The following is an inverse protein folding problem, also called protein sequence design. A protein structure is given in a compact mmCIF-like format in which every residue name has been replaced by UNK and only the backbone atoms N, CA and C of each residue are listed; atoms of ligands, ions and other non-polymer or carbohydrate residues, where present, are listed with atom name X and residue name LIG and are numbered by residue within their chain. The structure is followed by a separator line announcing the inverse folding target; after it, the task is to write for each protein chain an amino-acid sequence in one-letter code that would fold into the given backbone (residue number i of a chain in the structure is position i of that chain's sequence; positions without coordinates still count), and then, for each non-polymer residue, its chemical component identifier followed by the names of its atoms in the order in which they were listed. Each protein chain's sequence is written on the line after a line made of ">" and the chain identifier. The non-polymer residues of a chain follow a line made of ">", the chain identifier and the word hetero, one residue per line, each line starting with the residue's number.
data_IF_404175459436
#
_entry.id   IF_404175459436
#
_cell.length_a   1.000
_cell.length_b   1.000
_cell.length_c   1.000
_cell.angle_alpha   90.00
_cell.angle_beta   90.00
_cell.angle_gamma   90.00
#
_symmetry.space_group_name_H-M   'P 1'
#
loop_
_entity.id
_entity.type
_entity.pdbx_description
1 polymer ?
#
# COMPACT_ATOMS: atom_id res chain seq x y z
N UNK A 1 -21.02 -25.82 -10.82
CA UNK A 1 -22.28 -25.09 -11.46
C UNK A 1 -22.68 -24.44 -10.07
N UNK A 2 -22.67 -22.96 -10.86
CA UNK A 2 -22.96 -21.63 -10.12
C UNK A 2 -23.71 -21.79 -8.66
N UNK A 3 -23.42 -21.39 -7.93
CA UNK A 3 -24.28 -21.26 -7.03
C UNK A 3 -24.84 -20.15 -6.11
N UNK A 4 -26.15 -19.59 -6.12
CA UNK A 4 -26.66 -18.44 -5.48
C UNK A 4 -26.71 -18.54 -4.14
N UNK A 5 -26.01 -17.41 -3.23
CA UNK A 5 -26.09 -17.34 -2.25
C UNK A 5 -27.19 -15.92 -1.45
N UNK A 6 -27.87 -16.00 -0.94
CA UNK A 6 -28.42 -14.77 -0.62
C UNK A 6 -28.17 -14.76 0.73
N UNK A 7 -28.11 -13.37 1.18
CA UNK A 7 -27.70 -12.90 2.48
C UNK A 7 -28.53 -11.19 3.13
N UNK A 8 -28.73 -10.98 4.46
CA UNK A 8 -29.08 -9.85 4.60
C UNK A 8 -27.92 -9.46 5.59
N UNK A 9 -27.76 -8.40 5.58
CA UNK A 9 -26.30 -7.31 6.57
C UNK A 9 -27.46 -6.93 7.59
N UNK A 10 -26.74 -7.07 8.85
CA UNK A 10 -27.67 -6.79 10.00
C UNK A 10 -26.41 -6.08 11.16
N UNK A 11 -27.08 -4.64 11.19
CA UNK A 11 -25.57 -3.68 11.84
C UNK A 11 -26.62 -3.02 13.21
N UNK A 12 -26.26 -2.89 14.47
CA UNK A 12 -26.76 -2.96 15.72
C UNK A 12 -25.62 -2.17 16.34
N UNK A 13 -26.81 -0.66 17.07
CA UNK A 13 -25.97 -0.37 17.78
C UNK A 13 -25.34 -0.63 19.01
N UNK A 14 -24.90 0.03 20.46
CA UNK A 14 -24.51 -0.84 22.00
C UNK A 14 -25.94 -0.95 22.50
N UNK A 15 -26.77 -0.86 21.98
CA UNK A 15 -27.98 -1.01 22.49
C UNK A 15 -29.45 -1.93 22.16
N UNK A 16 -28.65 -2.89 21.37
CA UNK A 16 -28.77 -4.16 20.38
C UNK A 16 -29.95 -3.33 19.60
N UNK A 17 -30.51 -1.76 18.95
CA UNK A 17 -31.16 -1.59 17.70
C UNK A 17 -30.29 -1.76 16.60
N UNK A 18 -31.11 -2.85 15.84
CA UNK A 18 -30.69 -3.72 14.70
C UNK A 18 -31.19 -2.93 13.26
N UNK A 19 -31.11 -2.52 12.91
CA UNK A 19 -31.15 -2.22 11.05
C UNK A 19 -30.30 -3.25 10.04
N UNK A 20 -31.53 -3.71 9.54
CA UNK A 20 -31.22 -4.66 8.26
C UNK A 20 -31.17 -4.24 7.14
N UNK A 21 -30.83 -4.81 6.29
CA UNK A 21 -30.41 -4.58 4.72
C UNK A 21 -31.18 -5.17 4.27
N UNK A 22 -31.37 -4.65 2.72
CA UNK A 22 -32.12 -5.66 1.83
C UNK A 22 -31.61 -7.06 1.73
N UNK A 23 -32.51 -7.79 1.25
CA UNK A 23 -31.70 -8.57 0.78
C UNK A 23 -30.83 -8.51 -0.47
N UNK A 24 -29.77 -9.13 -0.35
CA UNK A 24 -28.68 -9.07 -1.04
C UNK A 24 -28.05 -10.56 -1.39
N UNK A 25 -27.78 -10.65 -3.05
CA UNK A 25 -26.97 -11.90 -3.29
C UNK A 25 -25.74 -12.09 -3.79
N UNK A 26 -25.12 -13.14 -3.85
CA UNK A 26 -23.50 -13.28 -4.86
C UNK A 26 -23.80 -14.52 -4.85
N UNK A 27 -23.47 -14.50 -6.55
CA UNK A 27 -23.24 -16.22 -7.14
C UNK A 27 -21.47 -16.53 -6.87
N UNK A 28 -21.62 -17.98 -6.55
CA UNK A 28 -20.31 -18.47 -6.69
C UNK A 28 -19.68 -18.46 -7.89
N UNK A 29 -18.71 -18.24 -8.45
CA UNK A 29 -18.31 -18.66 -9.88
C UNK A 29 -17.52 -20.24 -9.80
N UNK A 30 -17.89 -21.34 -10.94
CA UNK A 30 -17.41 -22.39 -11.08
C UNK A 30 -16.26 -22.69 -12.13
N UNK A 31 -16.45 -21.67 -12.63
CA UNK A 31 -15.00 -21.51 -13.57
C UNK A 31 -14.11 -20.05 -13.72
N UNK A 32 -13.17 -20.35 -13.31
CA UNK A 32 -12.03 -19.56 -13.13
C UNK A 32 -12.55 -17.66 -13.81
N UNK A 33 -12.65 -18.22 -15.42
CA UNK A 33 -13.36 -16.95 -16.09
C UNK A 33 -14.43 -16.68 -15.60
N UNK A 34 -15.47 -16.40 -15.79
CA UNK A 34 -16.54 -16.14 -14.91
C UNK A 34 -16.22 -15.37 -13.66
N UNK A 35 -15.25 -15.51 -12.87
CA UNK A 35 -15.20 -15.02 -11.79
C UNK A 35 -14.30 -13.80 -11.90
N UNK A 36 -15.20 -12.46 -12.01
CA UNK A 36 -14.54 -11.36 -12.06
C UNK A 36 -13.65 -10.70 -10.72
N UNK A 37 -13.94 -11.28 -9.87
CA UNK A 37 -13.43 -11.30 -8.41
C UNK A 37 -12.22 -12.34 -7.93
N UNK A 38 -12.17 -13.46 -8.69
CA UNK A 38 -11.22 -14.70 -8.56
C UNK A 38 -9.77 -14.13 -9.05
N UNK A 39 -9.73 -13.27 -9.89
CA UNK A 39 -8.13 -12.44 -10.69
C UNK A 39 -8.34 -11.41 -10.34
N UNK A 40 -7.03 -10.92 -9.47
CA UNK A 40 -6.99 -9.34 -9.33
C UNK A 40 -5.41 -9.00 -10.20
N UNK A 41 -5.60 -7.82 -10.46
CA UNK A 41 -4.37 -7.26 -10.63
C UNK A 41 -3.61 -6.23 -9.94
N UNK A 42 -2.80 -6.85 -9.35
CA UNK A 42 -1.54 -5.82 -8.83
C UNK A 42 -0.57 -4.79 -9.71
N UNK A 43 -0.65 -4.15 -9.15
CA UNK A 43 0.22 -2.89 -10.49
C UNK A 43 0.86 -2.13 -8.95
N UNK A 44 2.45 -2.18 -9.22
CA UNK A 44 3.03 -1.06 -8.53
C UNK A 44 4.35 -0.88 -9.25
N UNK A 45 4.00 0.67 -9.54
CA UNK A 45 5.93 1.15 -9.88
C UNK A 45 6.53 2.01 -9.10
N UNK A 46 7.83 1.14 -8.94
CA UNK A 46 8.84 1.79 -7.96
C UNK A 46 9.58 2.57 -8.90
N UNK A 47 10.41 4.12 -7.87
CA UNK A 47 11.06 4.82 -8.87
C UNK A 47 12.11 4.03 -9.60
N UNK A 48 13.12 5.14 -10.29
CA UNK A 48 14.17 4.71 -10.45
C UNK A 48 14.69 3.64 -9.82
N UNK A 49 16.06 2.52 -10.18
CA UNK A 49 16.72 2.25 -9.05
C UNK A 49 16.58 1.12 -8.43
N UNK A 50 14.91 0.91 -8.04
CA UNK A 50 14.17 0.15 -6.87
C UNK A 50 13.39 -0.67 -7.57
N UNK A 51 13.31 -2.03 -7.29
CA UNK A 51 12.40 -3.29 -8.06
C UNK A 51 11.70 -3.69 -7.19
N UNK A 52 10.25 -4.00 -7.27
CA UNK A 52 9.14 -4.88 -6.93
C UNK A 52 9.21 -6.28 -7.24
N UNK A 53 8.90 -6.70 -5.73
CA UNK A 53 9.02 -8.11 -6.09
C UNK A 53 8.23 -8.76 -5.08
N UNK A 54 6.95 -10.03 -5.26
CA UNK A 54 6.24 -10.72 -5.12
C UNK A 54 6.30 -12.18 -4.36
N UNK A 55 6.02 -12.23 -2.97
CA UNK A 55 6.01 -13.82 -2.55
C UNK A 55 4.65 -13.88 -2.27
N UNK A 56 4.19 -14.97 -3.34
CA UNK A 56 2.16 -15.27 -3.15
C UNK A 56 1.84 -16.03 -2.38
N UNK A 57 2.78 -16.97 -2.20
CA UNK A 57 2.88 -18.33 -1.77
C UNK A 57 3.22 -18.44 -0.17
N UNK A 58 4.43 -17.18 0.22
CA UNK A 58 4.86 -16.80 1.30
C UNK A 58 6.02 -18.03 1.86
N UNK A 59 6.27 -18.42 0.71
CA UNK A 59 7.99 -19.64 0.66
C UNK A 59 8.82 -18.80 1.29
N UNK A 60 9.20 -17.57 0.66
CA UNK A 60 10.02 -16.58 0.81
C UNK A 60 11.19 -16.64 -0.78
N UNK A 61 10.42 -17.23 -1.54
CA UNK A 61 11.09 -17.13 -2.95
C UNK A 61 10.40 -16.52 -3.05
N UNK A 62 10.56 -15.60 -3.89
CA UNK A 62 10.12 -14.26 -4.81
C UNK A 62 9.92 -14.39 -6.07
N UNK A 63 8.61 -15.15 -6.89
CA UNK A 63 8.45 -15.33 -8.07
C UNK A 63 8.41 -14.68 -9.53
N UNK A 64 7.72 -13.47 -8.88
CA UNK A 64 7.24 -12.25 -9.53
C UNK A 64 8.73 -11.08 -9.61
N UNK A 65 10.09 -11.17 -10.62
CA UNK A 65 10.89 -9.84 -10.32
C UNK A 65 10.35 -9.08 -11.04
N UNK A 66 10.26 -7.94 -11.31
CA UNK A 66 10.18 -6.38 -12.20
C UNK A 66 11.09 -7.07 -13.82
N UNK A 67 12.08 -7.35 -13.29
CA UNK A 67 13.17 -7.88 -14.25
C UNK A 67 13.01 -8.95 -15.40
N UNK A 68 11.96 -9.91 -14.59
CA UNK A 68 11.40 -11.13 -15.84
C UNK A 68 10.70 -10.18 -16.73
N UNK A 69 10.22 -9.15 -16.55
CA UNK A 69 9.04 -8.88 -17.37
C UNK A 69 9.24 -7.02 -18.12
N UNK A 70 10.30 -7.12 -17.74
CA UNK A 70 11.21 -5.77 -18.40
C UNK A 70 11.14 -5.99 -19.62
N UNK A 71 11.09 -6.64 -21.21
CA UNK A 71 11.07 -6.40 -22.26
C UNK A 71 9.58 -5.75 -22.65
N UNK A 72 8.41 -5.77 -22.13
CA UNK A 72 6.92 -5.39 -22.40
C UNK A 72 6.68 -4.03 -21.89
N UNK A 73 6.92 -3.63 -20.60
CA UNK A 73 5.88 -2.50 -20.23
C UNK A 73 6.82 -1.74 -19.08
N UNK A 74 5.97 -0.27 -19.52
CA UNK A 74 7.15 0.65 -18.62
C UNK A 74 6.97 0.75 -16.68
N UNK A 75 8.06 0.22 -16.59
CA UNK A 75 8.62 0.17 -15.10
C UNK A 75 7.33 -0.58 -14.09
N UNK A 76 6.42 -0.92 -14.48
CA UNK A 76 4.94 -1.65 -14.10
C UNK A 76 5.19 -2.93 -13.44
N UNK A 77 5.35 -3.10 -12.42
CA UNK A 77 5.35 -5.13 -12.21
C UNK A 77 3.51 -5.35 -12.44
N UNK A 78 3.16 -6.12 -12.90
CA UNK A 78 1.93 -6.60 -13.25
C UNK A 78 1.43 -7.99 -12.80
N UNK A 79 0.98 -8.11 -11.25
CA UNK A 79 0.69 -9.84 -11.39
C UNK A 79 -0.67 -10.25 -10.99
N UNK A 80 -1.04 -10.94 -12.06
CA UNK A 80 -2.34 -11.42 -11.59
C UNK A 80 -2.49 -12.91 -10.83
N UNK A 81 -3.30 -12.70 -9.80
CA UNK A 81 -3.28 -13.36 -8.42
C UNK A 81 -4.33 -13.93 -8.06
N UNK A 82 -4.73 -15.56 -7.80
CA UNK A 82 -5.66 -16.02 -7.69
C UNK A 82 -6.23 -14.97 -6.10
N UNK A 83 -7.60 -14.73 -6.38
CA UNK A 83 -7.89 -14.02 -5.00
C UNK A 83 -8.00 -15.10 -3.12
N UNK A 84 -8.26 -16.11 -3.76
CA UNK A 84 -8.30 -17.12 -2.78
C UNK A 84 -7.01 -17.55 -1.92
N UNK A 85 -5.59 -17.75 -2.68
CA UNK A 85 -4.80 -17.82 -2.51
C UNK A 85 -3.91 -16.56 -2.02
N UNK A 86 -3.90 -15.76 -3.05
CA UNK A 86 -3.23 -14.53 -3.30
C UNK A 86 -3.36 -13.31 -2.34
N UNK A 87 -4.32 -13.56 -1.59
CA UNK A 87 -5.32 -12.06 -1.01
C UNK A 87 -3.70 -11.72 -0.39
N UNK A 88 -3.05 -12.28 0.40
CA UNK A 88 -1.55 -12.13 1.28
C UNK A 88 -0.45 -12.74 0.76
N UNK A 89 0.42 -11.43 0.31
CA UNK A 89 1.65 -11.53 0.16
C UNK A 89 2.68 -10.89 0.69
N UNK A 90 3.81 -11.73 0.73
CA UNK A 90 5.13 -10.91 1.00
C UNK A 90 5.42 -9.64 -0.14
N UNK A 91 5.96 -8.12 -0.13
CA UNK A 91 5.79 -7.92 -0.85
C UNK A 91 7.51 -6.64 -0.39
N UNK A 92 8.42 -6.94 -1.72
CA UNK A 92 9.68 -6.56 -1.18
C UNK A 92 10.11 -5.59 -2.52
N UNK A 93 10.14 -4.40 -1.73
CA UNK A 93 10.94 -3.12 -2.16
C UNK A 93 12.14 -2.93 -2.49
N UNK A 94 13.02 -3.66 -3.15
CA UNK A 94 14.33 -3.31 -3.07
C UNK A 94 15.20 -2.75 -4.03
N UNK A 95 16.45 -2.36 -3.60
CA UNK A 95 17.14 -1.32 -5.13
C UNK A 95 17.61 -2.34 -5.89
N UNK A 96 18.41 -1.79 -6.84
CA UNK A 96 18.70 -3.06 -8.24
C UNK A 96 19.45 -3.67 -7.83
N UNK A 97 20.74 -2.87 -6.64
CA UNK A 97 22.02 -3.98 -6.03
C UNK A 97 21.32 -4.41 -5.27
N UNK A 98 20.44 -4.77 -4.84
CA UNK A 98 19.84 -5.47 -3.27
C UNK A 98 20.44 -4.96 -2.04
N UNK A 99 21.12 -4.03 -1.90
CA UNK A 99 21.66 -3.19 -0.78
C UNK A 99 21.03 -2.77 0.15
N UNK A 100 19.86 -2.37 -0.22
CA UNK A 100 18.64 -2.05 0.80
C UNK A 100 17.58 -2.27 0.16
N UNK A 101 16.45 -2.83 1.45
CA UNK A 101 15.23 -3.44 0.73
C UNK A 101 14.26 -2.53 1.93
N UNK A 102 12.85 -2.78 1.04
CA UNK A 102 11.79 -2.49 2.62
C UNK A 102 10.43 -4.40 2.19
N UNK A 103 10.73 -4.60 3.03
CA UNK A 103 10.32 -6.05 2.86
C UNK A 103 8.33 -5.90 3.55
N UNK A 104 7.49 -6.17 3.13
CA UNK A 104 6.03 -6.30 3.97
C UNK A 104 5.84 -7.67 3.92
N UNK A 105 5.73 -8.04 4.76
CA UNK A 105 5.40 -9.17 5.06
C UNK A 105 4.08 -9.37 5.09
N UNK A 106 2.88 -10.77 4.73
CA UNK A 106 1.48 -10.71 5.50
C UNK A 106 0.77 -9.66 4.34
N UNK A 107 0.99 -8.97 3.40
CA UNK A 107 0.42 -7.62 3.04
C UNK A 107 -0.92 -7.98 2.50
N UNK A 108 -1.89 -7.73 2.80
CA UNK A 108 -3.03 -7.45 1.73
C UNK A 108 -3.52 -7.16 1.13
N UNK A 109 -3.49 -7.77 -0.33
CA UNK A 109 -3.90 -7.55 -1.47
C UNK A 109 -5.39 -7.21 -1.90
N UNK A 110 -5.98 -6.28 -1.83
CA UNK A 110 -7.31 -5.98 -1.72
C UNK A 110 -7.21 -4.61 -3.69
N UNK A 111 -8.68 -5.33 -4.40
CA UNK A 111 -8.96 -4.49 -4.95
C UNK A 111 -8.79 -2.50 -4.99
N UNK A 112 -9.02 -2.80 -3.59
CA UNK A 112 -9.49 -1.38 -2.99
C UNK A 112 -8.51 -0.72 -1.96
N UNK A 113 -7.48 -2.15 -2.14
CA UNK A 113 -6.58 -1.28 -1.18
C UNK A 113 -4.99 -1.33 -2.61
N UNK A 114 -5.57 -1.00 -3.56
CA UNK A 114 -4.62 -1.07 -4.88
C UNK A 114 -5.41 0.21 -5.92
N UNK A 115 -5.42 1.62 -5.10
CA UNK A 115 -5.52 2.82 -5.49
C UNK A 115 -4.59 2.87 -6.75
N UNK A 116 -4.63 3.78 -7.59
CA UNK A 116 -3.89 4.66 -8.38
C UNK A 116 -2.40 4.80 -7.15
N UNK A 117 -3.12 5.42 -5.99
CA UNK A 117 -1.78 5.93 -5.57
C UNK A 117 -1.19 5.22 -4.98
N UNK A 118 -1.25 3.64 -4.73
CA UNK A 118 -0.61 2.75 -4.67
C UNK A 118 0.25 2.37 -5.34
N UNK A 119 -0.32 2.21 -6.64
CA UNK A 119 -0.01 1.82 -8.20
C UNK A 119 1.09 2.71 -8.39
N UNK A 120 1.24 3.88 -8.48
CA UNK A 120 2.12 5.16 -8.97
C UNK A 120 2.81 5.80 -7.87
N UNK A 121 4.22 5.29 -6.84
CA UNK A 121 4.82 5.49 -5.95
C UNK A 121 6.21 6.13 -7.05
N UNK A 122 6.40 6.30 -8.37
CA UNK A 122 7.36 6.86 -8.59
C UNK A 122 7.40 8.75 -8.98
N UNK A 123 5.77 8.92 -9.09
CA UNK A 123 5.70 10.62 -8.54
C UNK A 123 6.28 11.56 -7.72
N UNK A 124 6.79 10.50 -6.58
CA UNK A 124 7.76 11.80 -5.91
C UNK A 124 9.11 11.45 -5.97
N UNK A 125 9.51 12.03 -6.43
CA UNK A 125 11.28 11.89 -6.73
C UNK A 125 12.04 11.80 -5.88
N UNK A 126 11.50 11.24 -4.67
CA UNK A 126 12.06 11.33 -2.86
C UNK A 126 11.31 9.98 -2.24
N UNK A 127 10.36 9.11 -3.18
CA UNK A 127 9.77 8.34 -2.25
C UNK A 127 10.26 7.17 -1.02
N UNK A 128 10.85 6.74 -2.07
CA UNK A 128 11.89 5.76 -1.73
C UNK A 128 13.35 6.13 -1.53
N UNK A 129 14.29 6.36 -0.15
CA UNK A 129 15.28 6.85 -0.12
C UNK A 129 16.50 5.81 0.61
N UNK A 130 17.41 5.74 0.03
CA UNK A 130 18.13 4.76 0.32
C UNK A 130 20.16 5.30 -0.12
N UNK A 131 21.34 4.79 0.81
CA UNK A 131 22.34 5.41 0.76
C UNK A 131 23.01 5.52 1.28
N UNK A 132 24.03 6.77 1.38
CA UNK A 132 24.86 6.54 2.84
C UNK A 132 25.27 8.17 3.23
N UNK A 133 25.14 8.05 4.26
CA UNK A 133 25.29 9.58 5.18
C UNK A 133 26.65 9.41 6.35
N UNK A 134 27.15 10.24 7.12
CA UNK A 134 28.05 10.30 7.61
C UNK A 134 27.83 10.50 9.13
N UNK A 135 28.58 9.93 10.42
CA UNK A 135 27.81 10.24 11.79
C UNK A 135 28.74 11.27 12.10
N UNK A 136 28.45 12.37 13.00
CA UNK A 136 29.06 13.17 14.24
C UNK A 136 30.71 12.99 13.81
N UNK A 137 31.21 11.68 13.97
CA UNK A 137 32.40 11.47 13.93
C UNK A 137 32.79 11.43 12.08
N UNK A 138 32.10 11.36 11.29
CA UNK A 138 32.65 11.54 9.70
C UNK A 138 32.86 10.33 9.33
N UNK A 139 32.86 9.11 10.43
CA UNK A 139 32.28 7.94 9.87
C UNK A 139 30.82 7.81 8.78
N UNK A 140 31.29 7.11 7.73
CA UNK A 140 30.03 6.29 6.77
C UNK A 140 29.49 5.77 7.31
N UNK A 141 27.40 5.90 7.22
CA UNK A 141 26.63 5.09 7.74
C UNK A 141 25.83 4.75 6.19
N UNK A 142 24.96 3.51 6.23
CA UNK A 142 23.60 3.04 5.32
C UNK A 142 22.62 3.55 5.95
N UNK A 143 21.64 4.41 4.89
CA UNK A 143 20.22 4.78 5.47
C UNK A 143 19.37 3.81 4.29
N UNK A 144 18.04 3.15 4.95
CA UNK A 144 17.08 3.07 3.60
C UNK A 144 15.60 3.34 4.43
N UNK A 145 14.90 3.58 3.60
CA UNK A 145 13.54 4.24 3.83
C UNK A 145 12.97 4.40 3.23
N UNK A 146 11.25 4.95 2.98
CA UNK A 146 10.58 6.03 2.47
C UNK A 146 9.60 6.76 2.98
N UNK A 147 9.80 7.84 2.45
CA UNK A 147 9.26 9.14 2.65
C UNK A 147 7.54 8.75 3.99
N UNK A 148 7.46 9.80 4.37
CA UNK A 148 5.94 9.13 5.21
C UNK A 148 4.72 9.42 4.66
N UNK A 149 5.01 10.34 2.97
CA UNK A 149 3.85 10.15 2.08
C UNK A 149 3.62 8.84 1.21
N UNK A 150 4.74 8.21 0.77
CA UNK A 150 4.89 6.80 0.28
C UNK A 150 4.13 6.00 1.20
N UNK A 151 4.77 6.12 2.58
CA UNK A 151 4.31 4.90 3.54
C UNK A 151 2.87 5.06 3.95
N UNK A 152 1.90 6.43 3.89
CA UNK A 152 1.01 6.21 3.60
C UNK A 152 -0.20 5.63 2.63
N UNK A 153 0.26 5.91 1.41
CA UNK A 153 -0.16 5.33 0.68
C UNK A 153 -0.01 3.39 0.56
N UNK A 154 1.01 3.26 1.01
CA UNK A 154 1.79 1.74 1.28
C UNK A 154 0.77 0.66 2.73
N UNK A 155 1.41 1.36 3.65
CA UNK A 155 1.15 0.95 4.79
C UNK A 155 -0.76 0.75 4.80
N UNK A 156 -1.13 2.14 4.53
CA UNK A 156 -2.53 1.77 4.77
C UNK A 156 -3.50 1.57 4.00
N UNK A 157 -2.94 1.42 2.64
CA UNK A 157 -4.40 0.31 1.16
C UNK A 157 -3.26 -1.22 1.99
N UNK A 158 -2.36 -1.65 2.38
CA UNK A 158 -1.93 -2.96 1.70
C UNK A 158 -2.08 -3.39 3.48
N UNK A 159 -2.05 -2.71 4.62
CA UNK A 159 -2.03 -3.75 6.24
C UNK A 159 -1.28 -4.67 6.42
N UNK A 160 0.03 -4.44 5.87
CA UNK A 160 0.93 -5.73 6.22
C UNK A 160 1.57 -5.61 8.18
N UNK A 161 1.53 -6.92 8.28
CA UNK A 161 1.51 -7.29 9.44
C UNK A 161 3.16 -7.20 9.95
N UNK A 162 3.97 -7.08 9.50
CA UNK A 162 5.48 -6.99 9.98
C UNK A 162 5.76 -6.32 8.53
N UNK A 163 7.16 -5.58 9.06
CA UNK A 163 7.81 -4.61 8.22
C UNK A 163 9.29 -4.85 8.45
N UNK A 164 9.85 -5.39 7.35
CA UNK A 164 11.19 -5.23 7.55
C UNK A 164 12.29 -3.96 6.67
N UNK A 165 13.23 -3.93 7.34
CA UNK A 165 14.11 -2.65 6.29
C UNK A 165 15.48 -3.69 7.08
N UNK A 166 16.38 -3.59 5.22
CA UNK A 166 17.66 -3.46 4.82
C UNK A 166 18.64 -2.21 4.86
N UNK A 167 19.44 -1.93 6.12
CA UNK A 167 20.19 -1.09 5.93
C UNK A 167 21.54 -1.43 5.56
N UNK A 168 22.24 -0.54 4.18
CA UNK A 168 23.81 -0.99 4.33
C UNK A 168 24.44 0.03 5.13
N UNK A 169 25.49 -1.35 5.76
CA UNK A 169 26.86 -0.83 6.81
C UNK A 169 27.74 -1.36 7.10
N UNK A 170 28.48 -1.17 8.38
CA UNK A 170 29.32 -1.74 8.65
C UNK A 170 29.55 -3.33 9.74
N UNK A 171 28.19 -3.60 9.62
CA UNK A 171 27.40 -5.28 9.98
C UNK A 171 27.64 -4.84 11.90
N UNK A 172 28.22 -3.98 12.01
CA UNK A 172 27.72 -3.90 13.60
C UNK A 172 26.51 -4.33 13.96
N UNK A 173 25.09 -4.30 13.34
CA UNK A 173 23.45 -3.95 13.90
C UNK A 173 23.69 -3.58 15.55
N UNK A 174 24.44 -3.16 16.28
CA UNK A 174 23.71 -2.50 17.53
C UNK A 174 23.42 -1.62 17.63
N UNK A 175 22.68 -0.72 16.63
CA UNK A 175 22.23 0.41 17.10
C UNK A 175 21.09 1.10 15.80
N UNK A 176 19.85 1.11 15.68
CA UNK A 176 18.99 1.79 14.74
C UNK A 176 18.09 2.96 15.14
N UNK A 177 18.27 4.06 14.19
CA UNK A 177 18.09 5.19 14.26
C UNK A 177 16.76 5.49 13.39
N UNK A 178 16.15 5.98 13.36
CA UNK A 178 14.40 6.77 12.68
C UNK A 178 14.98 7.89 12.67
N UNK A 179 14.79 8.16 11.55
CA UNK A 179 14.82 9.75 11.54
C UNK A 179 13.60 10.65 10.46
N UNK A 180 13.66 11.82 10.73
CA UNK A 180 12.71 12.23 9.32
C UNK A 180 13.00 12.39 8.21
N UNK A 181 11.97 12.64 7.22
CA UNK A 181 12.45 12.92 5.71
C UNK A 181 13.80 13.28 5.29
N UNK A 182 13.95 14.48 5.71
CA UNK A 182 15.28 15.36 5.47
C UNK A 182 16.34 15.09 6.20
N UNK A 183 16.50 13.84 6.96
CA UNK A 183 17.38 13.25 7.88
C UNK A 183 17.87 14.08 8.75
N UNK A 184 17.44 15.17 9.09
CA UNK A 184 18.01 15.86 9.73
C UNK A 184 17.49 15.96 11.81
N UNK A 185 16.49 15.23 11.95
CA UNK A 185 16.14 14.79 13.19
C UNK A 185 16.02 13.24 13.35
N UNK A 186 16.87 12.45 13.82
CA UNK A 186 16.85 11.19 14.55
C UNK A 186 16.44 10.74 15.70
N UNK A 187 16.07 9.96 15.99
CA UNK A 187 15.52 9.23 17.45
C UNK A 187 16.23 7.97 17.54
N UNK A 188 16.91 7.55 18.49
CA UNK A 188 17.06 6.03 18.47
C UNK A 188 16.15 4.80 18.94
N UNK A 189 15.83 4.15 17.95
CA UNK A 189 14.82 3.27 18.28
C UNK A 189 15.20 1.41 18.54
N UNK A 190 16.26 1.46 18.57
CA UNK A 190 16.78 0.40 18.71
C UNK A 190 16.71 -0.60 19.55
N UNK A 191 15.79 -0.23 21.04
CA UNK A 191 14.98 -1.05 21.80
C UNK A 191 13.77 -1.21 21.13
N UNK A 192 12.87 -0.80 20.64
CA UNK A 192 11.77 -0.84 19.52
C UNK A 192 11.54 -1.68 18.63
N UNK A 193 12.86 -1.98 18.18
CA UNK A 193 13.43 -2.80 16.51
C UNK A 193 13.63 -4.17 17.33
N UNK A 194 13.55 -5.10 16.04
CA UNK A 194 14.01 -6.36 16.48
C UNK A 194 15.02 -6.90 15.54
N UNK A 195 16.41 -7.03 15.78
CA UNK A 195 17.08 -7.28 14.54
C UNK A 195 16.92 -8.80 14.15
N UNK A 196 16.97 -8.88 12.91
CA UNK A 196 16.44 -10.40 12.16
C UNK A 196 17.38 -10.60 12.38
N UNK A 197 18.44 -9.94 10.83
CA UNK A 197 19.61 -10.83 10.52
C UNK A 197 20.63 -9.64 10.09
N UNK A 198 22.45 -10.13 11.06
CA UNK A 198 23.28 -9.15 10.51
C UNK A 198 24.24 -10.16 9.32
N UNK A 199 24.50 -9.22 8.22
CA UNK A 199 25.37 -9.73 7.36
C UNK A 199 26.72 -8.54 7.50
N UNK A 200 27.57 -8.87 6.49
CA UNK A 200 29.21 -8.18 6.89
C UNK A 200 28.94 -6.65 6.76
N UNK A 201 27.81 -6.48 5.84
CA UNK A 201 27.99 -5.00 5.25
C UNK A 201 26.62 -4.94 5.26
N UNK A 202 25.58 -5.14 6.17
CA UNK A 202 24.18 -4.92 5.92
C UNK A 202 23.43 -5.53 7.18
N UNK A 203 22.51 -4.97 8.26
CA UNK A 203 21.12 -5.07 9.27
C UNK A 203 20.02 -5.36 8.96
N UNK A 204 19.74 -6.54 8.86
CA UNK A 204 17.71 -6.67 8.61
C UNK A 204 17.36 -6.05 9.96
N UNK A 205 16.15 -5.39 10.26
CA UNK A 205 15.55 -5.26 10.72
C UNK A 205 14.43 -4.82 11.01
N UNK A 206 13.52 -5.83 11.80
CA UNK A 206 11.97 -5.72 11.66
C UNK A 206 11.36 -4.33 12.67
N UNK A 207 10.93 -3.55 12.16
CA UNK A 207 10.60 -1.93 12.08
C UNK A 207 9.17 -2.27 13.28
N UNK A 208 8.95 -1.21 14.27
CA UNK A 208 7.68 -1.00 14.93
C UNK A 208 6.34 -0.44 14.18
N UNK A 209 5.54 -1.32 14.02
CA UNK A 209 4.14 -0.46 13.54
C UNK A 209 4.31 -0.42 12.08
N UNK A 210 5.68 -0.73 11.40
CA UNK A 210 5.61 -0.64 10.14
C UNK A 210 5.94 1.23 9.83
N UNK A 211 6.05 1.86 10.74
CA UNK A 211 6.44 3.08 10.89
C UNK A 211 7.70 3.65 9.73
N UNK A 212 7.69 3.74 8.48
CA UNK A 212 8.44 4.21 7.77
C UNK A 212 8.93 5.86 7.37
N UNK A 213 10.28 6.14 7.64
CA UNK A 213 10.65 7.23 7.35
C UNK A 213 12.44 6.65 7.10
N UNK A 214 12.96 7.65 6.80
CA UNK A 214 14.48 6.77 7.05
C UNK A 214 14.96 6.20 8.29
N UNK A 215 15.49 5.03 7.88
CA UNK A 215 16.05 4.43 9.17
C UNK A 215 17.77 3.82 8.68
N UNK A 216 18.54 4.51 9.66
CA UNK A 216 20.31 4.15 9.71
C UNK A 216 20.62 3.75 10.78
N UNK A 217 21.52 2.65 10.19
CA UNK A 217 22.42 1.84 10.86
C UNK A 217 23.51 2.16 11.80
N UNK A 218 23.56 3.77 12.28
CA UNK A 218 23.98 4.60 13.41
C UNK A 218 23.75 6.06 13.13
N UNK A 219 23.90 6.70 14.15
CA UNK A 219 23.30 8.40 14.47
C UNK A 219 23.76 9.41 13.35
N UNK A 220 23.04 9.87 12.53
CA UNK A 220 23.39 10.82 11.25
C UNK A 220 23.94 11.97 11.90
N UNK A 221 25.12 11.94 11.61
CA UNK A 221 25.56 13.98 11.53
C UNK A 221 24.51 14.72 11.64
N UNK A 222 24.22 15.37 12.64
CA UNK A 222 23.53 16.56 11.80
C UNK A 222 24.47 17.44 10.90
N UNK A 223 24.16 17.63 10.32
CA UNK A 223 24.62 18.92 8.85
C UNK A 223 25.28 19.81 10.00
N UNK A 224 26.33 20.12 10.57
CA UNK A 224 26.94 21.33 11.10
C UNK A 224 26.81 22.35 10.10
N UNK A 225 25.78 22.90 9.72
CA UNK A 225 25.75 24.02 8.87
C UNK A 225 27.06 25.41 8.93
N UNK A 226 27.84 24.82 7.48
CA UNK A 226 29.18 25.32 7.09
C UNK A 226 29.68 26.82 7.92
N UNK A 227 29.82 27.38 8.75
CA UNK A 227 30.17 28.25 10.04
C UNK A 227 31.14 28.88 8.86
N UNK A 228 30.19 29.34 8.03
CA UNK A 228 31.76 30.74 7.14
C UNK A 228 32.25 31.44 8.35
N UNK A 229 32.98 31.67 8.67
CA UNK A 229 33.70 32.09 10.09
C UNK A 229 33.06 33.71 9.54
N UNK A 230 32.23 34.19 10.95
CA UNK A 230 32.64 35.97 10.90
C UNK A 230 31.97 35.49 12.62
N UNK A 231 33.02 36.28 13.51
CA UNK A 231 33.67 36.44 14.93
C UNK A 231 32.36 37.96 15.12
N UNK A 232 32.55 37.22 15.91
CA UNK A 232 31.86 38.51 17.37
C UNK A 232 30.74 38.94 17.64
N UNK A 233 29.68 38.18 18.34
CA UNK A 233 29.23 39.12 19.57
C UNK A 233 28.41 38.80 20.77
N UNK A 234 28.62 38.42 21.73
CA UNK A 234 28.12 38.15 22.88
C UNK A 234 26.17 38.77 23.25
N UNK A 235 25.72 38.42 23.64
CA UNK A 235 24.41 38.07 25.01
C UNK A 235 23.50 37.23 24.44
N UNK A 236 22.53 36.36 25.50
CA UNK A 236 22.53 36.94 26.77
C UNK A 236 21.32 36.48 27.35
N UNK A 237 20.81 35.34 27.65
CA UNK A 237 19.23 35.03 28.19
C UNK A 237 18.56 33.74 27.79
N UNK A 238 18.06 32.76 28.23
CA UNK A 238 17.14 33.14 29.20
C UNK A 238 16.06 31.88 29.10
N UNK A 239 16.33 30.60 30.32
CA UNK A 239 15.36 29.83 30.10
C UNK A 239 13.92 29.81 29.75
N UNK A 240 13.53 28.61 29.32
CA UNK A 240 11.98 28.83 29.70
C UNK A 240 11.46 26.89 29.66
N UNK A 241 10.96 26.18 30.86
CA UNK A 241 10.42 25.41 31.04
C UNK A 241 8.79 25.52 30.89
N UNK A 242 8.03 23.79 30.94
CA UNK A 242 6.88 23.78 30.60
C UNK A 242 6.20 22.76 29.23
N UNK A 243 6.12 21.54 30.09
CA UNK A 243 5.15 21.05 30.55
C UNK A 243 3.61 20.96 29.61
N UNK A 244 2.79 19.81 28.94
CA UNK A 244 3.05 18.50 29.65
C UNK A 244 1.06 18.70 28.94
N UNK A 245 1.17 17.58 28.79
CA UNK A 245 -0.64 17.10 28.34
C UNK A 245 -0.46 16.65 26.93
N UNK A 246 -1.39 15.64 26.54
CA UNK A 246 -1.66 14.53 27.47
C UNK A 246 -2.39 13.13 26.24
N UNK A 247 -1.95 11.84 26.71
CA UNK A 247 -2.18 10.86 26.00
C UNK A 247 -4.08 10.91 25.68
N UNK A 248 -4.33 11.15 24.37
CA UNK A 248 -5.49 10.38 23.97
C UNK A 248 -5.31 8.62 23.84
N UNK A 249 -6.32 8.21 24.90
CA UNK A 249 -5.96 6.29 24.68
C UNK A 249 -7.24 6.46 23.36
N UNK A 250 -7.11 6.06 22.39
CA UNK A 250 -7.29 5.23 21.32
C UNK A 250 -7.94 3.96 22.00
N UNK A 251 -9.00 3.83 22.29
CA UNK A 251 -9.53 2.04 22.50
C UNK A 251 -9.71 1.61 21.18
N UNK A 252 -8.77 0.64 21.10
CA UNK A 252 -9.23 -0.85 20.26
C UNK A 252 -10.29 -0.90 19.81
N UNK A 253 -11.19 -1.28 18.74
CA UNK A 253 -12.37 -1.87 18.49
C UNK A 253 -12.03 -3.24 18.10
N UNK A 254 -12.82 -4.04 19.21
CA UNK A 254 -12.69 -5.49 18.81
C UNK A 254 -14.42 -6.34 18.18
N UNK A 255 -13.74 -6.30 16.78
CA UNK A 255 -14.30 -6.95 16.22
C UNK A 255 -14.56 -8.64 16.54
N UNK A 256 -15.35 -8.71 17.24
CA UNK A 256 -15.87 -10.65 17.37
C UNK A 256 -17.18 -10.96 16.08
N UNK A 257 -16.15 -11.76 15.35
CA UNK A 257 -16.53 -12.48 14.37
C UNK A 257 -17.03 -13.83 14.78
N UNK A 258 -18.35 -13.77 15.12
CA UNK A 258 -19.43 -15.31 15.78
C UNK A 258 -18.80 -16.08 14.43
N UNK A 259 -18.23 -17.54 14.41
CA UNK A 259 -18.25 -18.34 13.62
C UNK A 259 -19.71 -18.79 13.43
N UNK A 260 -20.36 -19.26 12.50
CA UNK A 260 -22.17 -19.43 12.27
C UNK A 260 -21.47 -21.13 12.54
N UNK A 261 -22.48 -21.31 13.40
CA UNK A 261 -22.43 -23.30 13.51
C UNK A 261 -22.68 -23.81 12.46
N UNK A 262 -22.00 -24.70 12.35
CA UNK A 262 -22.65 -25.77 11.16
C UNK A 262 -24.05 -25.99 10.97
N UNK A 263 -24.39 -25.80 10.19
CA UNK A 263 -25.88 -26.31 9.96
C UNK A 263 -25.47 -27.60 9.15
N UNK A 264 -26.21 -28.74 10.00
CA UNK A 264 -26.13 -30.74 9.35
C UNK A 264 -27.09 -30.66 8.15
N UNK A 265 -26.35 -31.01 7.06
CA UNK A 265 -27.02 -31.58 5.94
C UNK A 265 -27.87 -32.77 5.90
N UNK A 266 -29.15 -31.95 5.74
CA UNK A 266 -30.38 -33.31 6.21
C UNK A 266 -30.04 -34.04 4.41
N UNK A 267 -29.77 -35.45 4.26
CA UNK A 267 -29.76 -36.08 3.31
C UNK A 267 -31.16 -36.46 2.67
N UNK A 268 -32.11 -35.64 1.67
CA UNK A 268 -32.26 -36.65 1.18
C UNK A 268 -32.32 -36.98 -0.22
N UNK A 269 -31.95 -38.72 0.16
CA UNK A 269 -32.66 -39.80 -0.92
C UNK A 269 -33.44 -39.30 -1.66
N UNK A 270 -33.95 -39.29 -3.16
CA UNK A 270 -34.87 -40.32 -4.03
C UNK A 270 -34.30 -40.34 -5.50
N UNK A 271 -34.45 -41.06 -5.81
CA UNK A 271 -34.56 -42.12 -7.31
C UNK A 271 -34.57 -41.57 -8.40
N UNK A 272 -33.46 -42.61 -9.53
CA UNK A 272 -33.59 -43.32 -10.64
C UNK A 272 -34.43 -42.72 -11.75
N UNK A 273 -34.15 -43.45 -12.94
CA UNK A 273 -34.26 -43.52 -14.22
C UNK A 273 -34.68 -42.24 -15.37
N UNK A 274 -34.79 -42.31 -16.19
CA UNK A 274 -34.17 -43.22 -17.59
C UNK A 274 -33.69 -43.05 -18.35
N UNK A 275 -32.78 -43.42 -19.28
CA UNK A 275 -31.80 -43.19 -20.26
C UNK A 275 -33.11 -43.17 -21.64
N UNK A 276 -32.83 -42.27 -22.60
CA UNK A 276 -33.37 -42.56 -23.88
C UNK A 276 -32.16 -41.77 -25.28
N UNK A 277 -31.80 -42.78 -25.87
CA UNK A 277 -30.46 -42.62 -27.09
C UNK A 277 -31.86 -41.57 -28.10
N UNK A 278 -30.80 -40.36 -28.49
CA UNK A 278 -30.96 -40.33 -29.81
C UNK A 278 -30.19 -39.49 -30.66
N UNK A 279 -29.83 -40.43 -31.56
CA UNK A 279 -28.92 -39.91 -32.49
C UNK A 279 -29.67 -38.99 -33.70
N UNK A 280 -29.38 -37.90 -33.80
CA UNK A 280 -28.20 -37.57 -35.72
C UNK A 280 -28.26 -36.28 -36.03
N UNK A 281 -27.84 -35.98 -37.11
CA UNK A 281 -27.31 -35.48 -37.82
C UNK A 281 -27.06 -33.51 -37.75
N UNK A 282 -25.70 -33.68 -38.13
CA UNK A 282 -25.00 -32.39 -39.22
C UNK A 282 -25.54 -31.46 -39.15
N UNK A 283 -25.21 -30.53 -39.78
CA UNK A 283 -25.38 -29.20 -40.00
C UNK A 283 -23.59 -28.19 -39.90
N UNK A 284 -23.38 -27.57 -41.01
CA UNK A 284 -22.12 -27.21 -41.57
C UNK A 284 -21.83 -25.47 -41.36
N UNK A 285 -20.82 -25.36 -41.28
CA UNK A 285 -20.45 -24.11 -41.01
C UNK A 285 -20.84 -22.40 -40.84
N UNK A 286 -20.32 -22.03 -39.78
CA UNK A 286 -19.89 -20.94 -39.80
C UNK A 286 -18.82 -20.17 -38.75
N UNK A 287 -17.65 -20.13 -39.20
CA UNK A 287 -16.22 -19.54 -38.66
C UNK A 287 -16.64 -18.12 -38.30
N UNK A 288 -17.28 -18.11 -37.30
CA UNK A 288 -17.19 -16.14 -36.66
C UNK A 288 -16.00 -15.93 -35.74
N UNK A 289 -15.15 -14.87 -36.45
CA UNK A 289 -14.09 -14.81 -35.16
C UNK A 289 -14.50 -13.69 -33.66
N UNK A 290 -14.19 -14.70 -32.70
CA UNK A 290 -14.29 -13.97 -31.33
C UNK A 290 -13.33 -13.83 -30.97
N UNK A 291 -12.67 -13.22 -31.76
CA UNK A 291 -11.16 -11.80 -30.91
C UNK A 291 -11.92 -10.44 -31.02
N UNK A 292 -12.49 -10.25 -30.31
CA UNK A 292 -13.09 -9.08 -29.90
C UNK A 292 -14.03 -8.87 -28.18
N UNK A 293 -14.18 -9.41 -27.14
CA UNK A 293 -15.31 -9.23 -26.11
C UNK A 293 -14.40 -9.02 -24.74
N UNK A 294 -13.32 -9.24 -24.68
CA UNK A 294 -12.17 -9.06 -23.28
C UNK A 294 -11.86 -7.66 -23.00
N UNK A 295 -11.92 -6.98 -23.92
CA UNK A 295 -11.36 -5.40 -23.89
C UNK A 295 -11.83 -4.34 -23.12
N UNK A 296 -13.21 -4.54 -22.79
CA UNK A 296 -14.30 -3.21 -22.42
C UNK A 296 -14.29 -3.16 -21.17
N UNK A 297 -14.03 -3.70 -20.45
CA UNK A 297 -14.68 -3.90 -18.89
C UNK A 297 -13.76 -2.78 -18.42
N UNK A 298 -12.17 -2.66 -18.62
CA UNK A 298 -11.26 -1.93 -17.85
C UNK A 298 -11.00 -0.51 -17.77
N UNK A 299 -11.53 0.29 -18.93
CA UNK A 299 -11.40 1.56 -19.93
C UNK A 299 -12.86 2.37 -18.89
N UNK A 300 -13.83 2.33 -18.47
CA UNK A 300 -14.79 2.85 -17.82
C UNK A 300 -14.53 3.37 -16.44
N UNK A 301 -13.29 3.15 -16.07
CA UNK A 301 -12.94 3.49 -14.34
C UNK A 301 -11.85 4.59 -14.67
N UNK A 302 -10.71 4.04 -15.37
CA UNK A 302 -9.54 4.87 -15.48
C UNK A 302 -9.89 6.19 -15.68
N UNK A 303 -10.96 6.73 -16.47
CA UNK A 303 -11.13 8.25 -16.31
C UNK A 303 -11.96 8.92 -15.76
N UNK A 304 -12.53 8.11 -14.22
CA UNK A 304 -13.55 8.86 -13.55
C UNK A 304 -12.19 10.13 -12.59
N UNK A 305 -11.04 9.25 -12.44
CA UNK A 305 -9.72 10.12 -11.80
C UNK A 305 -9.67 11.20 -12.23
N UNK A 306 -9.11 11.55 -13.49
CA UNK A 306 -8.71 12.51 -14.16
C UNK A 306 -9.95 13.87 -14.45
N UNK A 307 -11.36 13.37 -14.61
CA UNK A 307 -12.16 14.13 -14.67
C UNK A 307 -12.44 14.39 -13.11
N UNK A 308 -12.20 14.15 -11.87
CA UNK A 308 -12.33 14.41 -10.71
C UNK A 308 -11.03 15.98 -10.23
N UNK A 309 -9.51 15.40 -10.66
CA UNK A 309 -8.40 16.21 -10.81
C UNK A 309 -9.08 17.99 -11.66
N UNK A 310 -9.50 17.32 -12.96
CA UNK A 310 -9.94 18.98 -13.51
C UNK A 310 -10.75 19.72 -13.54
N UNK A 311 -11.73 18.86 -12.44
CA UNK A 311 -13.02 19.82 -11.71
C UNK A 311 -12.15 20.53 -10.72
N UNK A 312 -11.15 20.16 -9.55
CA UNK A 312 -10.52 20.77 -8.36
C UNK A 312 -10.20 21.85 -8.86
N UNK A 313 -9.63 22.31 -10.25
CA UNK A 313 -9.05 23.63 -10.87
C UNK A 313 -10.01 24.47 -11.00
N UNK A 314 -11.40 24.28 -11.52
CA UNK A 314 -12.45 24.86 -11.97
C UNK A 314 -13.05 25.65 -10.80
N UNK A 315 -12.89 24.55 -9.44
CA UNK A 315 -13.64 24.99 -8.47
C UNK A 315 -13.04 26.29 -8.08
N UNK A 316 -11.44 26.24 -8.39
CA UNK A 316 -10.76 27.21 -7.57
C UNK A 316 -10.65 28.31 -8.26
N UNK A 317 -10.86 28.33 -9.65
CA UNK A 317 -10.99 30.05 -10.85
C UNK A 317 -11.93 30.38 -10.16
N UNK A 318 -13.61 29.17 -10.37
CA UNK A 318 -14.72 30.11 -9.66
C UNK A 318 -15.11 30.88 -9.05
N UNK A 319 -14.01 30.57 -7.31
CA UNK A 319 -13.88 31.23 -6.02
C UNK A 319 -13.17 32.29 -6.28
N UNK A 320 -12.42 32.12 -7.04
CA UNK A 320 -10.81 33.64 -7.14
C UNK A 320 -11.80 34.44 -8.24
N UNK A 321 -12.58 34.36 -9.06
CA UNK A 321 -13.52 35.31 -9.69
C UNK A 321 -14.47 36.05 -8.74
N UNK A 322 -15.04 34.86 -7.86
CA UNK A 322 -16.17 35.61 -7.57
C UNK A 322 -15.39 36.68 -5.89
N UNK A 323 -14.73 36.19 -5.84
CA UNK A 323 -13.65 37.17 -4.42
C UNK A 323 -13.16 38.39 -5.35
N UNK A 324 -13.06 38.42 -6.60
CA UNK A 324 -12.45 39.93 -7.08
C UNK A 324 -13.71 40.89 -7.76
N UNK A 325 -14.92 40.02 -8.09
CA UNK A 325 -15.58 40.76 -8.64
C UNK A 325 -16.37 41.43 -7.18
N UNK A 326 -16.60 40.43 -5.97
CA UNK A 326 -16.77 41.11 -4.78
C UNK A 326 -16.25 42.36 -4.29
N UNK A 327 -14.75 42.13 -4.26
CA UNK A 327 -14.05 43.01 -3.93
C UNK A 327 -14.11 44.21 -4.78
N UNK A 328 -14.11 44.16 -6.61
CA UNK A 328 -14.46 45.49 -7.26
C UNK A 328 -15.85 46.41 -6.74
N UNK A 329 -16.81 45.13 -6.51
CA UNK A 329 -18.38 45.71 -5.97
C UNK A 329 -18.03 46.40 -4.94
N UNK A 330 -17.62 46.05 -3.56
CA UNK A 330 -17.46 46.71 -2.47
C UNK A 330 -16.35 47.85 -2.72
N UNK A 331 -15.35 48.38 -3.45
CA UNK A 331 -14.42 49.28 -3.55
C UNK A 331 -15.34 50.44 -4.37
N UNK A 332 -16.29 49.74 -5.67
CA UNK A 332 -17.03 50.94 -6.27
C UNK A 332 -17.97 50.96 -5.75
N UNK A 333 -18.75 50.49 -4.77
CA UNK A 333 -19.49 51.05 -3.38
C UNK A 333 -19.41 52.06 -2.42
N UNK A 334 -18.00 52.08 -2.15
CA UNK A 334 -17.14 52.95 -1.33
C UNK A 334 -16.48 54.19 -1.64
N UNK A 335 -16.80 54.12 -3.05
CA UNK A 335 -16.29 55.69 -3.67
C UNK A 335 -17.74 56.10 -4.40
#
# INVERSE_FOLDING_TARGET
>A
ADTVYYYKLQFCDENNKCGSSKCSNFTTATSRDDCAFCDFVVDIKAPTGWNVSFDVDQDKSYEFDQKAFDEVFDDTVRLLVNYSTGRRANIMLATTSNSSYIEFIDAKLTMTGLSSAVRDIDGASDGLASGTTTTSSGASIGYAGMDEDVRDKIVFNLYPEICYVKVPGTGTCTELWHCNDARTACVDRTAEATLNKTGSNYCIWQIPYCEFSAWAGGQPGTPSGSSSSSSSSSSGGGGGGGGGGGAAVVKKAEVVVETPEAVEEVAAEDTGAESVDEAAALGEDTLVDEESKSALAGQAWGNFGVILSDLTWLWLTLVAVAIIVGVGVYLYKKN
#
